data_IF_465435802277
#
_entry.id   IF_465435802277
#
_cell.length_a   1.000
_cell.length_b   1.000
_cell.length_c   1.000
_cell.angle_alpha   90.00
_cell.angle_beta   90.00
_cell.angle_gamma   90.00
#
_symmetry.space_group_name_H-M   'P 1'
#
loop_
_entity.id
_entity.type
_entity.pdbx_description
1 polymer ?
#
# COMPACT_ATOMS: atom_id res chain seq x y z
N UNK A 1 -5.07 2.11 -17.86
CA UNK A 1 -5.58 2.98 -17.37
C UNK A 1 -4.20 3.43 -16.34
N UNK A 2 -3.60 4.59 -16.48
CA UNK A 2 -2.62 4.92 -15.57
C UNK A 2 -2.70 5.46 -14.39
N UNK A 3 -2.70 5.00 -13.24
CA UNK A 3 -3.00 5.95 -11.90
C UNK A 3 -1.86 6.79 -11.58
N UNK A 4 -2.22 7.52 -11.26
CA UNK A 4 -1.32 8.58 -10.46
C UNK A 4 -1.70 8.35 -9.13
N UNK A 5 -0.17 8.74 -8.17
CA UNK A 5 -0.58 8.49 -6.80
C UNK A 5 -0.18 9.70 -5.85
N UNK A 6 -0.96 10.96 -5.56
CA UNK A 6 -0.53 11.82 -4.76
C UNK A 6 -0.06 12.08 -3.33
N UNK A 7 0.49 12.07 -3.44
CA UNK A 7 2.11 13.06 -1.98
C UNK A 7 1.44 13.50 -0.76
N UNK A 8 1.65 13.42 0.43
CA UNK A 8 0.91 14.07 1.15
C UNK A 8 1.67 15.55 1.00
N UNK A 9 2.80 15.96 0.33
CA UNK A 9 3.50 17.11 -0.24
C UNK A 9 2.95 17.86 -1.56
N UNK A 10 1.64 16.90 -2.35
CA UNK A 10 0.86 17.86 -3.64
C UNK A 10 1.51 16.92 -4.71
N UNK A 11 2.91 16.21 -4.55
CA UNK A 11 3.62 15.74 -5.88
C UNK A 11 2.80 14.37 -6.65
N UNK A 12 2.77 14.41 -6.92
CA UNK A 12 2.41 12.93 -8.28
C UNK A 12 3.59 11.84 -8.55
N UNK A 13 2.83 10.93 -8.88
CA UNK A 13 4.11 9.46 -9.43
C UNK A 13 3.17 8.62 -9.70
N UNK A 14 3.78 7.96 -10.88
CA UNK A 14 2.89 6.68 -11.40
C UNK A 14 2.46 5.94 -10.53
N UNK A 15 1.13 4.90 -10.38
CA UNK A 15 1.15 4.30 -9.37
C UNK A 15 2.65 2.51 -9.73
N UNK A 16 2.80 2.21 -8.48
CA UNK A 16 3.87 1.20 -8.65
C UNK A 16 3.67 -0.10 -7.85
N UNK A 17 2.94 -1.23 -8.43
CA UNK A 17 2.32 -2.42 -7.72
C UNK A 17 3.56 -3.01 -7.27
N UNK A 18 4.54 -3.17 -7.30
CA UNK A 18 6.36 -3.42 -6.35
C UNK A 18 6.37 -3.06 -5.18
N UNK A 19 5.94 -1.57 -5.07
CA UNK A 19 6.24 -0.91 -3.60
C UNK A 19 5.33 -1.74 -2.85
N UNK A 20 4.44 -1.79 -2.88
CA UNK A 20 3.10 -2.56 -2.35
C UNK A 20 4.20 -4.21 -2.09
N UNK A 21 4.36 -5.04 -2.25
CA UNK A 21 4.79 -6.31 -2.42
C UNK A 21 6.46 -6.08 -1.86
N UNK A 22 7.39 -5.29 -2.00
CA UNK A 22 7.89 -4.55 -1.25
C UNK A 22 7.74 -4.51 0.47
N UNK A 23 7.11 -3.51 0.81
CA UNK A 23 6.63 -3.28 2.24
C UNK A 23 5.98 -4.05 2.59
N UNK A 24 5.19 -4.94 2.02
CA UNK A 24 4.34 -5.84 2.95
C UNK A 24 5.51 -7.09 3.09
N UNK A 25 6.47 -7.59 2.39
CA UNK A 25 7.43 -8.15 2.57
C UNK A 25 8.04 -8.20 3.62
N UNK A 26 8.80 -6.65 3.88
CA UNK A 26 9.37 -6.28 5.04
C UNK A 26 8.56 -6.25 6.01
N UNK A 27 7.86 -6.29 6.04
CA UNK A 27 6.69 -6.45 7.04
C UNK A 27 6.28 -7.78 7.55
N UNK A 28 7.02 -8.92 7.32
CA UNK A 28 6.72 -10.17 7.44
C UNK A 28 6.07 -10.99 6.71
N UNK A 29 5.20 -10.49 5.45
CA UNK A 29 4.92 -11.80 4.85
C UNK A 29 5.69 -12.27 3.69
N UNK A 30 5.23 -13.72 3.65
CA UNK A 30 5.49 -14.56 2.38
C UNK A 30 5.43 -13.73 1.10
N UNK A 31 6.53 -14.18 0.01
CA UNK A 31 7.10 -13.63 -1.19
C UNK A 31 5.44 -13.63 -1.88
N UNK A 32 4.76 -14.93 -1.88
CA UNK A 32 3.80 -15.06 -2.68
C UNK A 32 2.41 -14.37 -2.04
N UNK A 33 2.53 -14.32 -1.04
CA UNK A 33 1.27 -13.67 0.09
C UNK A 33 1.41 -11.81 -0.27
N UNK A 34 2.63 -11.46 -0.25
CA UNK A 34 2.48 -10.15 -0.83
C UNK A 34 2.21 -9.77 -1.88
N UNK A 35 2.67 -10.69 -3.17
CA UNK A 35 2.49 -10.33 -4.41
C UNK A 35 0.90 -10.61 -4.38
N UNK A 36 0.12 -11.28 -4.15
CA UNK A 36 -1.45 -11.58 -3.93
C UNK A 36 -2.25 -10.35 -3.17
N UNK A 37 -1.43 -9.92 -2.18
CA UNK A 37 -2.33 -8.59 -1.44
C UNK A 37 -2.03 -7.82 -2.34
N UNK A 38 -0.63 -7.38 -3.05
CA UNK A 38 -0.70 -6.11 -4.19
C UNK A 38 -1.44 -6.59 -5.20
N UNK A 39 -1.96 -8.06 -6.08
CA UNK A 39 -2.96 -7.60 -6.72
C UNK A 39 -4.23 -6.97 -6.23
N UNK A 40 -4.67 -8.14 -4.86
CA UNK A 40 -6.21 -6.99 -4.50
C UNK A 40 -6.13 -5.75 -4.40
N UNK A 41 -4.87 -5.22 -3.53
CA UNK A 41 -4.54 -3.47 -3.37
C UNK A 41 -5.16 -3.13 -4.88
N UNK A 42 -4.44 -3.35 -5.41
CA UNK A 42 -4.26 -2.97 -7.10
C UNK A 42 -5.59 -3.10 -8.18
N UNK A 43 -6.68 -4.12 -7.58
CA UNK A 43 -7.86 -4.91 -7.99
C UNK A 43 -8.62 -3.38 -7.18
N UNK A 44 -8.37 -3.40 -6.31
CA UNK A 44 -9.34 -2.34 -5.53
C UNK A 44 -9.39 -0.77 -5.87
N UNK A 45 -7.92 -0.23 -6.19
CA UNK A 45 -7.64 0.67 -6.95
C UNK A 45 -8.56 1.11 -7.85
N UNK A 46 -8.15 0.24 -9.06
CA UNK A 46 -9.11 -0.05 -9.89
C UNK A 46 -10.35 0.49 -10.07
N UNK A 47 -11.28 0.03 -9.18
CA UNK A 47 -12.19 -0.43 -9.52
C UNK A 47 -12.87 1.06 -8.56
N UNK A 48 -12.00 2.27 -8.19
CA UNK A 48 -12.20 3.32 -7.94
C UNK A 48 -12.78 3.98 -9.35
N UNK A 49 -12.33 3.68 -10.43
CA UNK A 49 -12.41 4.50 -11.99
C UNK A 49 -12.11 5.39 -11.68
N UNK A 50 -10.90 5.93 -10.61
CA UNK A 50 -9.93 6.85 -10.73
C UNK A 50 -8.50 6.84 -11.19
N UNK A 51 -7.92 8.10 -12.27
CA UNK A 51 -6.85 8.14 -12.25
C UNK A 51 -6.07 8.57 -11.00
N UNK A 52 -6.22 9.07 -9.95
CA UNK A 52 -5.39 9.78 -8.68
C UNK A 52 -6.14 9.26 -7.76
N UNK A 53 -5.01 8.79 -6.98
CA UNK A 53 -5.43 8.18 -5.52
C UNK A 53 -4.35 8.82 -4.26
N UNK A 54 -4.46 9.15 -3.63
CA UNK A 54 -3.86 9.54 -2.41
C UNK A 54 -3.04 8.37 -1.56
N UNK A 55 -1.81 8.44 -1.52
CA UNK A 55 -0.68 7.54 -1.14
C UNK A 55 -1.34 7.30 0.99
N UNK A 56 -2.09 7.84 1.24
CA UNK A 56 -3.08 7.52 2.29
C UNK A 56 -4.00 6.66 2.22
N UNK A 57 -4.58 6.63 1.09
CA UNK A 57 -5.44 6.18 0.75
C UNK A 57 -5.44 4.16 0.66
N UNK A 58 -3.96 4.47 0.14
CA UNK A 58 -3.37 2.85 -0.52
C UNK A 58 -2.71 2.67 0.50
N UNK A 59 -2.34 3.26 1.68
CA UNK A 59 -1.68 3.04 3.01
C UNK A 59 -2.74 2.53 3.50
N UNK A 60 -4.34 2.63 3.57
CA UNK A 60 -5.23 2.30 4.32
C UNK A 60 -6.04 0.84 4.04
N UNK A 61 -6.21 0.82 2.27
CA UNK A 61 -6.42 -0.24 1.51
C UNK A 61 -5.21 -1.83 2.44
N UNK A 62 -3.95 -1.06 2.08
CA UNK A 62 -2.64 -2.31 2.20
C UNK A 62 -3.10 -2.79 3.76
N UNK A 63 -3.10 -2.02 4.98
CA UNK A 63 -3.66 -1.99 6.11
C UNK A 63 -4.76 -3.26 6.48
N UNK A 64 -5.51 -2.54 5.39
CA UNK A 64 -7.11 -3.61 5.79
C UNK A 64 -6.91 -4.99 5.32
N UNK A 65 -6.36 -4.70 4.08
CA UNK A 65 -5.85 -6.59 3.62
C UNK A 65 -4.78 -7.31 3.95
N UNK A 66 -4.14 -6.60 4.95
CA UNK A 66 -2.80 -7.04 5.52
C UNK A 66 -3.26 -7.88 7.22
N UNK A 67 -4.39 -7.10 7.90
CA UNK A 67 -4.98 -7.81 8.45
C UNK A 67 -5.81 -8.47 9.20
N UNK A 68 -6.43 -8.75 7.84
CA UNK A 68 -7.25 -10.13 7.18
C UNK A 68 -6.20 -11.60 7.34
N UNK A 69 -5.21 -11.08 6.81
CA UNK A 69 -3.69 -12.28 6.16
C UNK A 69 -3.24 -12.65 7.69
N UNK A 70 -2.48 -11.14 8.37
CA UNK A 70 -1.84 -11.55 9.09
C UNK A 70 -1.33 -10.42 10.17
N UNK A 71 -2.05 -10.33 11.66
CA UNK A 71 -2.24 -9.23 12.21
C UNK A 71 -1.00 -8.60 12.59
N UNK A 72 0.34 -9.40 12.82
CA UNK A 72 1.04 -9.15 13.51
C UNK A 72 2.04 -8.20 11.94
N UNK A 73 1.75 -8.19 11.07
CA UNK A 73 2.08 -8.19 9.48
C UNK A 73 1.77 -6.82 9.87
N UNK A 74 0.10 -6.27 10.24
CA UNK A 74 -0.24 -5.32 9.84
C UNK A 74 0.24 -4.42 10.51
N UNK A 75 0.21 -4.49 12.03
CA UNK A 75 0.84 -3.66 13.17
C UNK A 75 2.61 -3.18 12.47
N UNK A 76 3.11 -4.16 12.44
CA UNK A 76 4.32 -3.61 12.19
C UNK A 76 4.38 -2.78 10.43
N UNK A 77 3.79 -3.25 9.72
CA UNK A 77 3.68 -2.11 8.43
C UNK A 77 3.20 -1.08 8.58
N UNK A 78 1.73 -0.73 9.95
CA UNK A 78 1.87 0.31 10.41
C UNK A 78 2.79 1.31 11.00
N UNK A 79 3.39 0.31 12.04
CA UNK A 79 4.81 1.13 12.60
C UNK A 79 5.38 1.48 12.25
N UNK A 80 6.12 0.82 10.68
CA UNK A 80 7.10 1.25 9.54
C UNK A 80 6.48 2.18 9.00
N UNK A 81 4.87 2.67 8.74
CA UNK A 81 4.64 3.55 7.96
C UNK A 81 4.81 5.26 8.89
N UNK A 82 4.42 4.85 10.23
CA UNK A 82 4.04 5.89 10.94
C UNK A 82 5.45 6.37 11.12
N UNK A 83 6.66 5.50 11.08
CA UNK A 83 7.85 6.25 11.10
C UNK A 83 8.23 7.44 10.34
N UNK A 84 7.92 7.03 9.22
CA UNK A 84 8.10 7.77 8.04
C UNK A 84 7.60 9.41 8.09
N UNK A 85 6.29 9.04 8.88
CA UNK A 85 5.63 10.26 9.25
C UNK A 85 6.14 11.41 10.01
N UNK A 86 6.96 10.85 10.32
CA UNK A 86 7.65 11.51 11.69
C UNK A 86 9.17 12.02 11.14
N UNK A 87 9.69 11.90 10.33
CA UNK A 87 10.65 12.33 9.30
C UNK A 87 10.57 12.71 7.99
N UNK A 88 9.07 13.42 8.18
CA UNK A 88 8.61 14.18 6.19
C UNK A 88 8.40 15.46 7.20
#
# INVERSE_FOLDING_TARGET
>A
MEIQVIKKDGSSQPYNQNKIERVTLAAGLKPEEGKILAQKVTAQIKMLQSDKIESATIRNLVSQELSKINQFAAQAYEWYEKGKDNQS
#
